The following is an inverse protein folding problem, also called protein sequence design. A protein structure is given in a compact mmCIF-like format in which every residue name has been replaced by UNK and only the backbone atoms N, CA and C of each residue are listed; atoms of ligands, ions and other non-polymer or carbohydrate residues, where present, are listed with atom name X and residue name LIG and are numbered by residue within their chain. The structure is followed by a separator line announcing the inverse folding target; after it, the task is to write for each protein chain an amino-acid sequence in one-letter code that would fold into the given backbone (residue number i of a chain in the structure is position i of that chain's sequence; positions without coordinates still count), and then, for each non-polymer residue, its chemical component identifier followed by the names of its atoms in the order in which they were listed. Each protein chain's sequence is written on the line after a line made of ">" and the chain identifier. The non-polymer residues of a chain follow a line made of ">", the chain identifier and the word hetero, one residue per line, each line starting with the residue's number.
data_IF_234804951509
#
_entry.id   IF_234804951509
#
_cell.length_a   1.000
_cell.length_b   1.000
_cell.length_c   1.000
_cell.angle_alpha   90.00
_cell.angle_beta   90.00
_cell.angle_gamma   90.00
#
_symmetry.space_group_name_H-M   'P 1'
#
loop_
_entity.id
_entity.type
_entity.pdbx_description
1 polymer ?
#
# COMPACT_ATOMS: atom_id res chain seq x y z
N UNK A 1 16.97 -3.73 5.90
CA UNK A 1 17.04 -3.18 4.71
C UNK A 1 15.68 -2.77 4.16
N UNK A 2 15.63 -2.09 2.97
CA UNK A 2 14.98 -1.24 2.70
C UNK A 2 14.33 -1.36 1.00
N UNK A 3 13.30 -1.06 1.17
CA UNK A 3 12.63 -1.26 -0.44
C UNK A 3 11.79 0.31 -1.04
N UNK A 4 11.08 0.57 -2.22
CA UNK A 4 10.57 1.37 -2.05
C UNK A 4 9.78 0.86 -3.23
N UNK A 5 8.33 1.68 -2.93
CA UNK A 5 7.14 1.30 -3.64
C UNK A 5 6.59 2.24 -4.24
N UNK A 6 6.13 2.57 -5.19
CA UNK A 6 5.78 4.20 -5.98
C UNK A 6 3.97 3.00 -6.07
N UNK A 7 3.07 4.19 -5.28
CA UNK A 7 1.95 3.84 -5.32
C UNK A 7 1.05 4.48 -6.70
N UNK A 8 0.38 3.53 -7.36
CA UNK A 8 -0.61 3.80 -8.58
C UNK A 8 -1.82 4.22 -8.05
N UNK A 9 -2.32 3.12 -7.39
CA UNK A 9 -3.87 3.62 -6.81
C UNK A 9 -3.58 3.01 -5.09
N UNK A 10 -5.04 2.78 -4.83
CA UNK A 10 -5.14 2.57 -3.37
C UNK A 10 -7.09 2.15 -3.35
N UNK A 11 -7.01 1.30 -2.58
CA UNK A 11 -8.57 0.88 -2.36
C UNK A 11 -8.77 0.06 -1.49
N UNK A 12 -9.92 0.26 -0.73
CA UNK A 12 -10.52 -1.01 0.43
C UNK A 12 -11.16 -2.27 -0.32
N UNK A 13 -10.64 -3.41 0.66
CA UNK A 13 -11.15 -4.63 0.76
C UNK A 13 -11.97 -4.92 1.71
N UNK A 14 -13.41 -4.50 1.70
CA UNK A 14 -14.12 -4.48 2.85
C UNK A 14 -14.48 -5.98 3.65
N UNK A 15 -14.43 -6.95 2.83
CA UNK A 15 -14.73 -8.17 3.09
C UNK A 15 -13.66 -8.70 3.89
N UNK A 16 -12.55 -8.47 3.44
CA UNK A 16 -11.09 -8.85 4.44
C UNK A 16 -10.21 -7.69 5.48
N UNK A 17 -10.88 -6.34 5.35
CA UNK A 17 -10.82 -5.98 6.19
C UNK A 17 -8.90 -4.78 6.25
N UNK A 18 -8.85 -5.23 4.47
CA UNK A 18 -7.52 -4.80 4.14
C UNK A 18 -7.69 -3.68 3.19
N UNK A 19 -6.97 -2.56 3.30
CA UNK A 19 -6.40 -1.78 2.67
C UNK A 19 -5.30 -2.17 1.77
N UNK A 20 -5.47 -1.75 0.05
CA UNK A 20 -4.64 -2.19 -0.84
C UNK A 20 -4.19 -1.37 -1.63
N UNK A 21 -2.74 -0.66 -1.51
CA UNK A 21 -1.67 0.10 -2.29
C UNK A 21 -1.16 -0.73 -3.35
N UNK A 22 -1.91 -0.64 -4.59
CA UNK A 22 -1.96 -1.23 -5.64
C UNK A 22 -0.26 -0.34 -6.70
N UNK A 23 0.43 -0.80 -7.08
CA UNK A 23 1.69 0.02 -7.74
C UNK A 23 3.30 -0.67 -8.37
N UNK A 24 4.14 -0.11 -7.99
CA UNK A 24 5.33 -0.54 -8.62
C UNK A 24 6.63 -0.37 -7.71
N UNK A 25 7.04 -1.73 -7.21
CA UNK A 25 8.34 -2.04 -6.70
C UNK A 25 9.46 -0.92 -7.80
N UNK A 26 9.97 -0.31 -6.81
CA UNK A 26 11.01 1.34 -7.54
C UNK A 26 12.53 0.51 -7.45
N UNK A 27 12.37 0.29 -5.74
CA UNK A 27 13.81 -0.28 -5.69
C UNK A 27 13.43 -1.52 -4.41
N UNK A 28 14.42 -2.63 -4.34
CA UNK A 28 14.60 -3.45 -3.13
C UNK A 28 13.55 -4.35 -3.65
N UNK A 29 12.79 -5.22 -2.35
CA UNK A 29 12.17 -6.71 -2.45
C UNK A 29 10.91 -6.29 -1.32
N UNK A 30 9.93 -5.72 -1.28
CA UNK A 30 8.59 -5.21 -0.72
C UNK A 30 8.47 -6.88 0.25
N UNK A 31 8.30 -6.75 1.01
CA UNK A 31 8.23 -8.37 2.02
C UNK A 31 6.97 -7.75 3.06
N UNK A 32 6.10 -9.03 3.66
CA UNK A 32 5.51 -9.09 4.72
C UNK A 32 6.09 -8.92 5.80
N UNK A 33 5.87 -7.92 6.83
CA UNK A 33 6.60 -7.68 8.00
C UNK A 33 6.90 -6.18 8.02
N UNK A 34 7.19 -5.60 7.40
CA UNK A 34 8.20 -4.71 6.97
C UNK A 34 7.35 -3.45 7.30
N UNK A 35 8.18 -2.33 7.86
CA UNK A 35 7.18 -1.08 8.15
C UNK A 35 6.93 -0.55 6.63
N UNK A 36 5.99 0.10 6.61
CA UNK A 36 5.69 0.92 5.37
C UNK A 36 5.26 2.25 5.84
N UNK A 37 5.77 3.13 5.37
CA UNK A 37 5.42 5.01 5.60
C UNK A 37 6.10 5.76 4.58
N UNK A 38 5.36 6.73 4.17
CA UNK A 38 5.30 8.08 3.11
C UNK A 38 6.93 8.13 3.51
N UNK A 39 7.61 8.06 1.61
CA UNK A 39 8.49 8.62 2.19
C UNK A 39 8.85 9.99 2.27
N UNK A 40 7.60 10.77 1.71
CA UNK A 40 7.38 12.52 2.05
C UNK A 40 7.52 12.70 3.63
N UNK A 41 8.31 13.19 3.98
CA UNK A 41 8.38 13.07 5.96
C UNK A 41 7.50 14.48 6.88
N UNK A 42 6.74 14.92 5.76
CA UNK A 42 5.58 15.88 6.14
C UNK A 42 4.26 14.99 6.13
N UNK A 43 4.08 13.93 6.48
CA UNK A 43 2.91 12.97 6.54
C UNK A 43 3.10 11.80 7.57
N UNK A 44 3.42 12.49 8.73
CA UNK A 44 3.93 11.39 9.82
C UNK A 44 2.60 9.96 10.16
N UNK A 45 1.29 10.49 9.37
CA UNK A 45 0.24 9.50 9.85
C UNK A 45 0.36 8.28 9.30
N UNK A 46 0.71 7.57 8.59
CA UNK A 46 0.69 6.52 7.98
C UNK A 46 2.36 5.89 7.96
N UNK A 47 2.50 4.76 9.35
CA UNK A 47 3.33 3.87 9.82
C UNK A 47 2.83 2.42 9.50
N UNK A 48 2.75 1.76 9.24
CA UNK A 48 1.80 0.43 8.84
C UNK A 48 2.36 -0.71 8.72
N UNK A 49 2.48 -2.25 9.38
CA UNK A 49 3.55 -3.25 8.92
C UNK A 49 2.72 -3.89 7.59
N UNK A 50 3.54 -4.24 6.23
CA UNK A 50 2.77 -4.45 5.42
C UNK A 50 2.41 -5.98 5.75
N UNK A 51 1.24 -5.99 5.69
CA UNK A 51 0.64 -7.45 5.85
C UNK A 51 0.52 -8.49 5.14
N UNK A 52 0.55 -8.04 3.93
CA UNK A 52 0.94 -8.82 2.98
C UNK A 52 1.36 -8.07 1.16
N UNK A 53 2.27 -8.54 0.30
CA UNK A 53 2.15 -8.54 -0.63
C UNK A 53 1.39 -9.46 -1.94
N UNK A 54 0.94 -9.21 -2.42
CA UNK A 54 -0.17 -9.95 -3.76
C UNK A 54 0.06 -9.11 -4.84
N UNK A 55 -0.27 -9.96 -6.43
CA UNK A 55 -0.81 -9.62 -7.28
C UNK A 55 -2.01 -8.92 -7.03
N UNK A 56 -2.44 -8.00 -7.91
CA UNK A 56 -3.95 -7.33 -8.17
C UNK A 56 -3.92 -7.09 -9.74
N UNK A 57 -5.18 -7.72 -10.13
CA UNK A 57 -5.80 -6.89 -11.73
C UNK A 57 -5.94 -5.83 -11.25
N UNK A 58 -6.00 -4.38 -12.18
CA UNK A 58 -6.44 -3.45 -11.56
C UNK A 58 -8.00 -3.35 -12.47
N UNK A 59 -8.98 -2.78 -11.30
CA UNK A 59 -10.23 -3.11 -11.88
C UNK A 59 -10.20 -1.96 -12.83
N UNK A 60 -10.24 -2.78 -13.72
CA UNK A 60 -11.67 -1.91 -15.17
C UNK A 60 -10.36 -2.50 -16.71
N UNK A 61 -9.27 -3.11 -16.84
CA UNK A 61 -8.36 -2.97 -17.04
C UNK A 61 -8.22 -4.66 -17.99
N UNK A 62 -9.30 -5.00 -18.49
CA UNK A 62 -8.94 -6.30 -19.10
C UNK A 62 -7.90 -7.03 -19.85
N UNK A 63 -6.42 -6.65 -19.71
CA UNK A 63 -5.60 -7.00 -20.10
C UNK A 63 -4.18 -6.36 -19.84
N UNK A 64 -4.24 -5.59 -18.58
CA UNK A 64 -2.80 -5.04 -18.09
C UNK A 64 -2.70 -5.98 -16.91
N UNK A 65 -0.94 -5.98 -17.27
CA UNK A 65 0.15 -6.59 -16.74
C UNK A 65 -0.69 -6.52 -15.04
N UNK A 66 -0.87 -7.70 -13.88
CA UNK A 66 -1.24 -7.56 -12.84
C UNK A 66 0.23 -6.63 -12.01
N UNK A 67 -0.38 -5.66 -11.14
CA UNK A 67 0.32 -5.01 -10.20
C UNK A 67 0.61 -5.65 -8.74
N UNK A 68 2.15 -5.65 -8.63
CA UNK A 68 2.06 -5.41 -6.73
C UNK A 68 1.40 -4.97 -6.39
N UNK A 69 1.12 -5.30 -5.54
CA UNK A 69 0.03 -4.33 -3.95
C UNK A 69 0.31 -4.82 -3.04
N UNK A 70 0.52 -3.80 -2.03
CA UNK A 70 1.17 -4.12 -0.17
C UNK A 70 -0.33 -4.26 0.10
N UNK A 71 -0.59 -4.81 1.17
CA UNK A 71 -2.07 -5.12 1.86
C UNK A 71 -1.57 -4.66 3.32
N UNK A 72 -2.67 -3.77 4.10
CA UNK A 72 -2.25 -3.30 4.97
C UNK A 72 -3.81 -3.67 5.64
N UNK A 73 -3.70 -4.22 7.10
CA UNK A 73 -4.80 -4.28 8.02
C UNK A 73 -5.64 -2.72 8.55
N UNK A 74 -6.99 -2.87 8.53
CA UNK A 74 -7.77 -1.85 9.45
C UNK A 74 -8.48 -2.83 10.38
N UNK A 75 -8.79 -2.54 11.53
CA UNK A 75 -9.23 -3.32 12.16
C UNK A 75 -10.38 -2.61 12.96
N UNK A 76 -10.52 -1.20 12.41
CA UNK A 76 -11.53 -0.62 12.78
C UNK A 76 -12.32 0.51 11.51
N UNK A 77 -13.21 1.14 11.47
CA UNK A 77 -13.62 1.67 10.98
C UNK A 77 -12.67 3.31 10.97
N UNK A 78 -12.64 4.02 12.00
CA UNK A 78 -12.18 4.93 11.82
C UNK A 78 -10.03 5.22 11.21
N UNK A 79 -9.63 3.70 11.23
CA UNK A 79 -8.49 3.60 10.33
C UNK A 79 -8.88 3.31 9.27
N UNK A 80 -9.77 3.05 8.63
CA UNK A 80 -10.41 3.60 7.22
C UNK A 80 -10.79 4.54 6.65
N UNK A 81 -11.16 5.39 7.86
CA UNK A 81 -11.84 6.82 7.03
C UNK A 81 -10.41 7.67 7.35
N UNK A 82 -9.41 6.77 8.14
CA UNK A 82 -7.77 8.00 8.18
C UNK A 82 -7.52 7.19 6.83
N UNK A 83 -7.21 5.82 6.36
CA UNK A 83 -6.70 5.58 5.07
C UNK A 83 -7.17 6.11 3.74
N UNK A 84 -8.51 6.40 3.60
CA UNK A 84 -9.56 6.86 2.82
C UNK A 84 -9.34 8.43 2.46
N UNK A 85 -8.69 8.91 3.79
CA UNK A 85 -8.65 10.28 3.79
C UNK A 85 -7.24 10.83 3.29
N UNK A 86 -6.33 10.09 3.30
CA UNK A 86 -4.79 10.03 2.91
C UNK A 86 -5.03 10.57 0.95
N UNK A 87 -4.00 10.92 0.98
CA UNK A 87 -3.80 10.91 -0.88
C UNK A 87 -2.69 9.88 -1.08
N UNK A 88 -2.77 8.75 -1.48
CA UNK A 88 -2.25 7.53 -1.88
C UNK A 88 -1.68 7.91 -3.37
N UNK A 89 -2.10 7.99 -4.19
CA UNK A 89 -1.77 7.82 -5.90
C UNK A 89 -0.32 8.92 -5.89
N UNK A 90 0.67 8.16 -6.71
CA UNK A 90 1.72 8.97 -7.06
C UNK A 90 2.88 9.15 -5.81
N UNK A 91 2.64 8.74 -4.67
CA UNK A 91 3.61 8.80 -3.36
C UNK A 91 4.27 7.30 -3.77
N UNK A 92 5.18 7.62 -2.83
CA UNK A 92 6.20 6.67 -2.57
C UNK A 92 6.24 6.61 -1.04
N UNK A 93 6.20 5.00 -0.81
CA UNK A 93 5.97 4.32 0.55
C UNK A 93 8.21 3.51 0.40
N UNK A 94 8.07 4.30 1.33
CA UNK A 94 9.68 3.30 2.30
C UNK A 94 9.31 2.43 3.30
N UNK A 95 9.89 1.14 3.04
CA UNK A 95 9.62 -0.11 3.48
C UNK A 95 10.94 -0.53 4.14
N UNK A 96 10.58 -0.82 5.20
CA UNK A 96 12.12 -0.87 6.26
C UNK A 96 11.46 -2.02 7.56
N UNK A 97 12.60 -2.67 8.11
CA UNK A 97 12.85 -3.82 8.91
C UNK A 97 13.05 -3.11 10.67
#
# INVERSE_FOLDING_TARGET
>A
MAARFQIVEAFDLPDRGLWVAAGTVVDGNPQMGMSARFEDEEDPSFAEPVHGVELVDPPGDEGTDAYPALTFHYRDDDKLDAYRSMTWEGRTLLLEW
#
